data_IF_043434067958
#
_entry.id   IF_043434067958
#
_cell.length_a   1.000
_cell.length_b   1.000
_cell.length_c   1.000
_cell.angle_alpha   90.00
_cell.angle_beta   90.00
_cell.angle_gamma   90.00
#
_symmetry.space_group_name_H-M   'P 1'
#
loop_
_entity.id
_entity.type
_entity.pdbx_description
1 polymer ?
#
# COMPACT_ATOMS: atom_id res chain seq x y z
N UNK A 1 -10.18 -4.09 -26.91
CA UNK A 1 -9.48 -4.10 -26.36
C UNK A 1 -9.03 -4.27 -25.73
N UNK A 2 -8.56 -4.24 -26.12
CA UNK A 2 -8.40 -3.55 -25.06
C UNK A 2 -7.24 -3.82 -24.13
N UNK A 3 -7.98 -3.43 -23.07
CA UNK A 3 -6.82 -3.13 -22.26
C UNK A 3 -5.73 -4.45 -21.92
N UNK A 4 -6.33 -5.61 -21.86
CA UNK A 4 -5.26 -6.91 -22.20
C UNK A 4 -4.30 -6.61 -23.09
N UNK A 5 -4.62 -6.10 -24.23
CA UNK A 5 -3.89 -6.20 -25.27
C UNK A 5 -2.87 -5.38 -25.28
N UNK A 6 -3.24 -4.11 -24.55
CA UNK A 6 -2.01 -3.02 -24.77
C UNK A 6 -1.94 -3.28 -22.78
N UNK A 7 -1.91 -3.63 -21.48
CA UNK A 7 -1.94 -3.76 -20.90
C UNK A 7 -0.36 -4.39 -20.53
N UNK A 8 0.16 -5.31 -21.11
CA UNK A 8 1.10 -5.91 -21.03
C UNK A 8 2.49 -5.14 -21.27
N UNK A 9 2.28 -4.11 -22.18
CA UNK A 9 3.30 -2.89 -22.12
C UNK A 9 3.51 -2.06 -21.28
N UNK A 10 1.95 -1.59 -21.30
CA UNK A 10 1.58 -0.42 -20.11
C UNK A 10 1.81 -0.77 -18.58
N UNK A 11 1.62 -2.30 -18.14
CA UNK A 11 2.16 -2.88 -16.85
C UNK A 11 3.37 -2.77 -16.53
N UNK A 12 4.45 -3.01 -17.78
CA UNK A 12 5.98 -3.12 -17.95
C UNK A 12 6.20 -1.87 -17.22
N UNK A 13 5.52 -0.46 -17.38
CA UNK A 13 5.76 0.48 -16.91
C UNK A 13 5.73 0.98 -15.65
N UNK A 14 4.31 0.16 -14.91
CA UNK A 14 4.05 0.55 -13.79
C UNK A 14 4.32 -0.69 -12.87
N UNK A 15 4.84 -1.29 -13.40
CA UNK A 15 6.00 -2.24 -12.34
C UNK A 15 7.75 -1.29 -12.23
N UNK A 16 7.96 -0.73 -13.29
CA UNK A 16 9.04 -0.22 -12.84
C UNK A 16 8.84 0.96 -12.08
N UNK A 17 7.80 1.89 -12.13
CA UNK A 17 7.35 2.58 -11.08
C UNK A 17 7.14 2.51 -9.75
N UNK A 18 6.36 1.05 -9.85
CA UNK A 18 6.33 0.49 -8.54
C UNK A 18 7.80 -0.12 -7.49
N UNK A 19 8.45 -0.84 -8.34
CA UNK A 19 9.95 -0.86 -7.88
C UNK A 19 10.79 0.27 -7.26
N UNK A 20 10.30 1.63 -7.95
CA UNK A 20 11.14 2.59 -7.53
C UNK A 20 10.53 3.49 -6.08
N UNK A 21 9.09 3.23 -6.05
CA UNK A 21 8.10 3.69 -5.08
C UNK A 21 8.28 2.53 -3.63
N UNK A 22 8.17 1.08 -3.90
CA UNK A 22 8.52 0.72 -2.95
C UNK A 22 9.24 -0.55 -2.83
N UNK A 23 10.19 -0.84 -3.70
CA UNK A 23 11.58 -1.44 -3.82
C UNK A 23 11.44 -2.58 -4.85
N UNK A 24 12.78 -3.14 -5.00
CA UNK A 24 12.83 -4.17 -5.85
C UNK A 24 11.89 -4.81 -5.78
N UNK A 25 11.07 -6.02 -6.62
CA UNK A 25 10.36 -6.75 -6.64
C UNK A 25 9.01 -6.36 -6.53
N UNK A 26 8.87 -5.17 -5.92
CA UNK A 26 7.25 -4.14 -5.93
C UNK A 26 6.33 -5.03 -6.78
N UNK A 27 7.00 -4.87 -7.85
CA UNK A 27 6.03 -4.31 -9.28
C UNK A 27 5.92 -5.50 -9.92
N UNK A 28 7.02 -6.79 -9.70
CA UNK A 28 5.96 -8.20 -9.75
C UNK A 28 5.35 -8.61 -8.57
N UNK A 29 4.98 -7.71 -8.07
CA UNK A 29 4.50 -8.91 -6.62
C UNK A 29 2.83 -7.74 -7.07
N UNK A 30 2.99 -6.76 -7.20
CA UNK A 30 1.41 -6.06 -7.21
C UNK A 30 0.66 -5.95 -8.98
N UNK A 31 1.87 -6.40 -9.84
CA UNK A 31 1.54 -6.63 -11.29
C UNK A 31 2.06 -7.95 -11.83
N UNK A 32 1.88 -9.09 -11.20
CA UNK A 32 2.45 -10.22 -12.03
C UNK A 32 2.02 -10.10 -13.47
N UNK A 33 3.29 -10.95 -14.18
CA UNK A 33 3.18 -11.05 -15.71
C UNK A 33 1.63 -11.96 -16.26
N UNK A 34 2.03 -13.15 -15.48
CA UNK A 34 1.46 -13.95 -16.01
C UNK A 34 -0.29 -13.93 -15.45
N UNK A 35 -0.91 -12.89 -14.67
CA UNK A 35 -1.99 -12.46 -14.22
C UNK A 35 -2.78 -11.74 -15.11
N UNK A 36 -3.77 -12.14 -15.42
CA UNK A 36 -4.93 -11.44 -15.89
C UNK A 36 -5.15 -10.00 -14.59
N UNK A 37 -4.96 -9.13 -15.35
CA UNK A 37 -5.20 -7.64 -14.62
C UNK A 37 -5.61 -6.79 -15.73
N UNK A 38 -6.82 -5.93 -15.23
CA UNK A 38 -7.69 -5.22 -15.53
C UNK A 38 -7.40 -3.55 -14.89
N UNK A 39 -6.76 -2.81 -16.44
CA UNK A 39 -6.44 -1.73 -16.41
C UNK A 39 -7.61 -0.49 -16.49
N UNK A 40 -7.84 0.24 -15.44
CA UNK A 40 -8.80 1.22 -16.04
C UNK A 40 -8.34 2.55 -16.07
N UNK A 41 -8.53 3.01 -17.37
CA UNK A 41 -8.05 4.38 -18.19
C UNK A 41 -8.81 5.28 -17.80
N UNK A 42 -8.15 6.47 -17.97
CA UNK A 42 -8.75 7.98 -18.25
C UNK A 42 -8.78 8.01 -19.60
N UNK A 43 -10.12 8.90 -19.72
CA UNK A 43 -10.56 9.10 -21.23
C UNK A 43 -9.41 9.86 -22.29
N UNK A 44 -8.29 9.93 -21.78
CA UNK A 44 -7.42 10.31 -22.40
C UNK A 44 -6.03 9.10 -22.76
N UNK A 45 -6.41 7.68 -22.11
CA UNK A 45 -5.17 6.56 -22.09
C UNK A 45 -5.11 6.67 -21.21
N UNK A 46 -4.95 7.39 -20.42
CA UNK A 46 -3.80 7.24 -18.92
C UNK A 46 -3.82 5.97 -18.08
N UNK A 47 -3.52 5.27 -17.78
CA UNK A 47 -4.08 4.28 -16.71
C UNK A 47 -4.18 4.66 -14.97
N UNK A 48 -5.10 4.74 -14.70
CA UNK A 48 -5.66 5.02 -13.48
C UNK A 48 -5.95 3.80 -12.59
N UNK A 49 -6.01 2.92 -12.83
CA UNK A 49 -6.82 1.81 -11.51
C UNK A 49 -6.42 0.43 -12.22
N UNK A 50 -5.26 -0.12 -11.46
CA UNK A 50 -5.73 -1.81 -11.81
C UNK A 50 -6.19 -2.91 -10.86
N UNK A 51 -6.48 -3.49 -11.46
CA UNK A 51 -7.50 -4.68 -10.66
C UNK A 51 -7.32 -6.11 -11.12
N UNK A 52 -7.20 -6.73 -9.81
CA UNK A 52 -7.08 -7.99 -10.43
C UNK A 52 -8.29 -8.63 -10.00
N UNK A 53 -8.77 -10.03 -10.14
CA UNK A 53 -10.08 -10.73 -9.80
C UNK A 53 -10.18 -10.54 -8.37
N UNK A 54 -9.21 -10.39 -7.28
CA UNK A 54 -9.69 -10.44 -6.45
C UNK A 54 -9.40 -9.19 -5.99
N UNK A 55 -9.03 -8.06 -6.49
CA UNK A 55 -9.69 -6.47 -5.47
C UNK A 55 -8.95 -5.48 -6.69
N UNK A 56 -9.28 -4.46 -6.31
CA UNK A 56 -8.39 -3.29 -6.75
C UNK A 56 -6.79 -3.51 -6.21
N UNK A 57 -5.82 -3.60 -6.79
CA UNK A 57 -4.18 -3.30 -6.17
C UNK A 57 -3.69 -2.39 -5.96
N UNK A 58 -4.09 -0.65 -7.19
CA UNK A 58 -3.14 0.49 -6.91
C UNK A 58 -3.86 1.59 -7.74
N UNK A 59 -3.99 2.53 -7.18
CA UNK A 59 -4.47 3.39 -8.27
C UNK A 59 -3.05 4.57 -8.79
N UNK A 60 -3.43 5.30 -10.04
CA UNK A 60 -1.95 5.62 -10.26
C UNK A 60 -2.42 7.19 -10.03
N UNK A 61 -1.44 8.12 -9.52
CA UNK A 61 -1.61 9.32 -9.30
C UNK A 61 -1.17 10.19 -10.39
N UNK A 62 -1.86 11.40 -10.61
CA UNK A 62 -1.41 12.36 -11.42
C UNK A 62 0.43 12.64 -11.07
N UNK A 63 0.57 12.59 -9.94
CA UNK A 63 2.07 12.84 -9.48
C UNK A 63 2.73 11.58 -9.66
N UNK A 64 2.55 10.68 -10.15
CA UNK A 64 2.85 9.90 -11.04
C UNK A 64 3.90 8.44 -9.44
N UNK A 65 2.94 8.66 -8.77
CA UNK A 65 2.80 7.26 -7.58
C UNK A 65 1.41 6.48 -7.90
N UNK A 66 1.79 5.57 -7.13
CA UNK A 66 0.36 4.30 -6.50
C UNK A 66 -0.29 5.04 -5.23
N UNK A 67 -1.44 4.53 -5.06
CA UNK A 67 -2.01 4.87 -3.77
C UNK A 67 -2.44 3.00 -3.90
N UNK A 68 -2.63 2.52 -2.62
CA UNK A 68 -2.76 0.99 -2.99
C UNK A 68 -3.58 0.93 -2.51
N UNK A 69 -4.69 -0.58 -3.15
CA UNK A 69 -6.13 -1.08 -2.49
C UNK A 69 -5.23 -1.87 -1.92
N UNK A 70 -6.43 -2.60 -0.75
CA UNK A 70 -6.13 -3.45 0.08
C UNK A 70 -5.35 -4.68 -0.39
N UNK A 71 -5.66 -5.39 -1.80
CA UNK A 71 -5.24 -6.30 -2.12
C UNK A 71 -3.78 -5.55 -2.66
N UNK A 72 -3.71 -5.13 -3.26
CA UNK A 72 -2.10 -4.38 -3.17
C UNK A 72 -1.15 -4.72 -1.99
N UNK A 73 -1.57 -3.95 -1.11
CA UNK A 73 -1.27 -4.47 0.34
C UNK A 73 -0.58 -5.78 0.86
N UNK A 74 -1.86 -6.57 1.13
CA UNK A 74 -1.44 -8.12 0.81
C UNK A 74 -0.57 -8.62 0.37
N UNK A 75 0.10 -7.56 -1.06
CA UNK A 75 0.56 -8.53 -2.16
C UNK A 75 2.38 -7.98 -1.79
N UNK A 76 2.25 -6.60 -0.94
CA UNK A 76 3.35 -6.07 -0.95
C UNK A 76 3.72 -6.73 0.32
N UNK A 77 2.82 -7.21 1.24
CA UNK A 77 3.10 -7.52 2.41
C UNK A 77 3.60 -8.96 2.66
N UNK A 78 3.11 -9.55 1.11
CA UNK A 78 3.84 -11.08 1.13
C UNK A 78 5.75 -11.24 0.52
N UNK A 79 5.57 -9.99 -0.23
CA UNK A 79 6.55 -10.00 -1.24
C UNK A 79 7.95 -8.91 -0.46
N UNK A 80 7.55 -8.27 0.23
CA UNK A 80 8.59 -7.48 1.00
C UNK A 80 9.10 -7.84 2.47
N UNK A 81 9.97 -7.73 2.78
CA UNK A 81 10.76 -7.97 3.83
C UNK A 81 10.32 -7.01 5.05
N UNK A 82 9.71 -7.51 6.54
CA UNK A 82 9.55 -6.80 7.10
C UNK A 82 10.36 -6.14 7.69
N UNK A 83 10.81 -4.80 7.98
CA UNK A 83 9.50 -3.90 8.45
C UNK A 83 9.39 -2.78 7.11
N UNK A 84 9.83 -3.41 6.15
CA UNK A 84 9.62 -2.79 4.43
C UNK A 84 8.58 -1.42 4.59
N UNK A 85 8.14 -0.49 4.69
CA UNK A 85 6.60 0.07 4.48
C UNK A 85 5.90 0.09 5.66
N UNK A 86 6.51 -0.51 6.75
CA UNK A 86 5.13 -1.06 7.57
C UNK A 86 5.24 -0.07 8.64
N UNK A 87 4.12 0.22 9.18
CA UNK A 87 3.86 0.60 10.67
C UNK A 87 3.10 -0.16 11.61
N UNK A 88 4.08 -0.96 12.49
CA UNK A 88 3.45 -2.04 13.04
C UNK A 88 2.59 -1.23 14.13
N UNK A 89 1.76 -1.96 14.59
CA UNK A 89 0.90 -1.07 15.96
C UNK A 89 0.53 -2.53 17.01
N UNK A 90 -0.30 -1.93 17.76
CA UNK A 90 -0.27 -2.98 19.32
C UNK A 90 -1.48 -3.07 19.00
N UNK A 91 -1.76 -4.42 19.75
CA UNK A 91 -3.19 -5.71 19.77
C UNK A 91 -3.96 -4.55 20.13
N UNK A 92 -4.24 -3.62 20.54
CA UNK A 92 -5.18 -2.68 21.10
C UNK A 92 -5.82 -1.99 20.41
N UNK A 93 -5.28 -1.43 19.09
CA UNK A 93 -5.17 -0.89 18.26
C UNK A 93 -6.35 -1.48 16.97
N UNK A 94 -6.11 -2.80 16.76
CA UNK A 94 -6.24 -3.87 15.92
C UNK A 94 -7.91 -3.15 15.45
N UNK A 95 -8.57 -3.47 16.13
CA UNK A 95 -10.21 -3.61 15.24
C UNK A 95 -10.69 -1.61 15.17
N UNK A 96 -9.72 -1.04 15.43
CA UNK A 96 -9.69 0.33 15.29
C UNK A 96 -9.11 0.61 13.87
N UNK A 97 -8.35 0.18 14.06
CA UNK A 97 -7.10 0.15 12.33
C UNK A 97 -7.95 -0.94 11.39
N UNK A 98 -8.87 -1.70 11.67
CA UNK A 98 -9.20 -2.71 10.17
C UNK A 98 -10.68 -1.91 10.57
N UNK A 99 -11.11 -0.99 11.22
CA UNK A 99 -12.56 -0.30 11.05
C UNK A 99 -12.39 0.94 10.43
N UNK A 100 -11.17 1.82 10.07
CA UNK A 100 -10.88 2.27 9.22
C UNK A 100 -10.26 3.79 9.97
N UNK A 101 -9.98 3.58 10.98
CA UNK A 101 -9.67 4.82 11.88
C UNK A 101 -8.17 4.87 11.97
N UNK A 102 -7.64 6.40 11.89
CA UNK A 102 -6.40 5.91 11.58
C UNK A 102 -5.41 6.31 13.06
N UNK A 103 -4.15 5.79 12.33
CA UNK A 103 -2.96 5.52 13.75
C UNK A 103 -2.07 6.55 14.04
N UNK A 104 -2.40 6.52 15.52
CA UNK A 104 -2.03 7.54 16.39
C UNK A 104 -0.42 7.62 16.72
N UNK A 105 0.62 8.34 16.28
CA UNK A 105 2.59 7.71 16.62
C UNK A 105 2.14 7.01 18.23
N UNK A 106 1.52 7.46 19.12
CA UNK A 106 1.83 6.60 20.29
C UNK A 106 1.31 5.16 20.25
N UNK A 107 0.65 4.58 19.55
CA UNK A 107 0.27 3.40 19.37
C UNK A 107 1.44 2.45 18.43
N UNK A 108 1.95 3.38 18.18
CA UNK A 108 3.05 2.65 16.72
C UNK A 108 3.95 1.98 17.83
N UNK A 109 4.24 0.51 17.32
CA UNK A 109 6.06 -0.35 17.87
C UNK A 109 6.65 -0.12 16.93
N UNK A 110 7.00 -0.07 16.48
CA UNK A 110 8.08 0.57 15.22
C UNK A 110 7.70 0.47 13.73
N UNK A 111 8.38 1.14 12.82
CA UNK A 111 8.01 1.67 11.44
C UNK A 111 9.76 1.82 10.44
N UNK A 112 8.89 1.22 9.52
CA UNK A 112 10.15 1.13 8.48
C UNK A 112 10.97 2.65 8.56
N UNK A 113 12.47 2.22 8.54
CA UNK A 113 13.09 3.26 8.51
C UNK A 113 13.04 4.20 7.11
N UNK A 114 12.71 3.49 6.27
CA UNK A 114 12.83 4.40 4.91
C UNK A 114 11.64 5.59 4.76
N UNK A 115 10.13 5.43 5.38
CA UNK A 115 8.90 6.12 5.87
C UNK A 115 9.20 7.37 5.60
N UNK A 116 8.22 7.57 4.69
CA UNK A 116 8.29 9.62 4.56
C UNK A 116 7.10 10.18 4.63
N UNK A 117 6.75 11.41 4.90
CA UNK A 117 5.34 11.52 5.25
C UNK A 117 5.51 11.60 3.83
N UNK A 118 4.02 11.34 3.42
CA UNK A 118 3.16 11.04 2.10
C UNK A 118 3.41 9.66 1.72
N UNK A 119 4.02 8.69 1.80
CA UNK A 119 4.65 7.48 1.62
C UNK A 119 3.52 6.88 1.88
N UNK A 120 3.02 5.56 0.86
CA UNK A 120 1.81 4.82 1.27
C UNK A 120 2.67 3.81 2.28
N UNK A 121 1.73 3.15 3.15
CA UNK A 121 1.85 2.16 4.01
C UNK A 121 1.43 1.31 4.00
N UNK A 122 1.97 0.14 4.84
CA UNK A 122 1.03 -0.96 5.46
C UNK A 122 0.82 -1.10 6.99
N UNK A 123 -0.22 -0.71 7.27
CA UNK A 123 -0.32 -0.99 8.65
C UNK A 123 -0.72 -2.33 9.08
N UNK A 124 0.43 -2.51 10.50
CA UNK A 124 0.31 -4.08 10.32
C UNK A 124 -0.02 -4.34 12.24
N UNK A 125 -0.42 -5.50 12.45
CA UNK A 125 -0.19 -6.29 13.42
C UNK A 125 1.27 -6.74 13.65
N UNK A 126 1.26 -6.30 15.59
CA UNK A 126 2.77 -6.85 16.27
C UNK A 126 3.01 -8.66 15.52
N UNK A 127 1.79 -9.46 15.19
CA UNK A 127 1.96 -10.71 14.58
C UNK A 127 2.10 -10.61 13.35
N UNK A 128 1.92 -9.44 12.46
CA UNK A 128 2.39 -9.49 11.15
C UNK A 128 1.35 -9.19 10.22
N UNK A 129 -0.07 -9.44 10.83
CA UNK A 129 -1.18 -9.77 10.18
C UNK A 129 -1.05 -8.12 9.38
N UNK A 130 -2.09 -8.09 8.14
CA UNK A 130 -2.30 -6.72 7.74
C UNK A 130 -3.30 -6.11 8.21
N UNK A 131 -3.41 -4.91 8.65
CA UNK A 131 -4.61 -4.38 8.94
C UNK A 131 -5.56 -3.63 8.41
N UNK A 132 -4.16 -2.76 7.33
CA UNK A 132 -4.88 -1.49 6.61
C UNK A 132 -3.71 -1.05 5.91
N UNK A 133 -4.23 -0.25 4.76
CA UNK A 133 -3.57 0.71 3.86
C UNK A 133 -3.84 1.77 4.05
N UNK A 134 -2.37 3.20 3.73
CA UNK A 134 -2.99 4.44 4.03
C UNK A 134 -2.11 4.91 3.80
N UNK A 135 -1.93 6.17 4.30
CA UNK A 135 -0.82 7.35 3.87
C UNK A 135 -0.06 8.00 4.93
N UNK A 136 1.09 7.82 5.18
CA UNK A 136 1.48 8.12 6.57
C UNK A 136 2.01 9.42 6.39
N UNK A 137 1.46 9.94 7.57
CA UNK A 137 1.08 11.41 7.82
C UNK A 137 2.84 12.15 8.34
N UNK A 138 3.69 11.44 9.50
CA UNK A 138 4.92 11.22 10.13
C UNK A 138 5.83 10.71 9.66
N UNK A 139 6.77 10.76 9.07
CA UNK A 139 8.25 9.50 8.46
C UNK A 139 8.23 9.11 9.67
N UNK A 140 9.48 7.73 9.16
CA UNK A 140 9.28 6.91 10.60
C UNK A 140 10.18 7.33 11.91
N UNK A 141 11.43 8.50 11.97
CA UNK A 141 11.81 8.82 13.13
C UNK A 141 10.47 9.98 13.68
N UNK A 142 9.73 11.09 13.51
CA UNK A 142 8.96 11.53 13.93
C UNK A 142 8.09 10.52 15.06
N UNK A 143 7.79 9.85 13.97
CA UNK A 143 6.81 8.58 14.62
C UNK A 143 6.91 8.54 15.93
N UNK A 144 8.69 7.55 15.76
CA UNK A 144 9.80 7.26 17.09
C UNK A 144 9.86 8.28 18.19
N UNK A 145 9.78 9.29 17.51
CA UNK A 145 10.13 10.64 18.65
C UNK A 145 8.86 11.78 19.44
N UNK A 146 7.67 11.63 18.45
CA UNK A 146 6.59 12.38 18.83
C UNK A 146 4.94 11.15 19.45
N UNK A 147 4.89 11.76 20.91
CA UNK A 147 3.96 10.46 21.68
C UNK A 147 2.85 11.03 20.54
N UNK A 148 2.79 12.53 20.17
CA UNK A 148 1.15 12.72 19.74
C UNK A 148 1.51 13.06 18.71
N UNK A 149 -0.10 12.88 17.56
CA UNK A 149 -0.12 13.32 16.53
C UNK A 149 -0.64 12.18 15.64
N UNK A 150 -0.41 12.45 14.17
CA UNK A 150 -1.42 11.25 14.12
C UNK A 150 -0.32 10.55 12.43
N UNK A 151 0.48 9.30 13.49
CA UNK A 151 0.94 8.81 11.98
C UNK A 151 0.23 8.19 10.43
N UNK A 152 -0.22 8.01 11.03
CA UNK A 152 -1.24 6.89 9.74
C UNK A 152 -2.35 7.52 9.39
N UNK A 153 -2.66 8.22 8.04
CA UNK A 153 -4.50 8.06 7.53
C UNK A 153 -4.70 7.10 7.01
N UNK A 154 -5.58 6.18 8.02
CA UNK A 154 -6.01 5.43 6.72
C UNK A 154 -6.94 5.44 5.78
N UNK A 155 -6.57 4.61 4.67
CA UNK A 155 -7.91 5.08 3.65
C UNK A 155 -8.83 3.76 3.48
N UNK A 156 -8.18 2.26 3.70
CA UNK A 156 -9.00 1.11 3.48
C UNK A 156 -8.39 0.18 4.69
N UNK A 157 -9.54 -0.14 5.75
CA UNK A 157 -8.97 -1.26 7.01
C UNK A 157 -9.36 -2.87 6.31
N UNK A 158 -8.86 -3.58 6.75
CA UNK A 158 -8.94 -5.12 6.70
C UNK A 158 -9.83 -5.53 7.19
N UNK A 159 -10.65 -6.33 6.20
CA UNK A 159 -11.90 -7.47 7.66
C UNK A 159 -11.00 -7.90 8.52
N UNK A 160 -12.20 -8.24 9.65
CA UNK A 160 -11.57 -9.13 10.78
C UNK A 160 -11.24 -10.56 10.11
N UNK A 161 -11.70 -11.08 9.47
CA UNK A 161 -11.35 -12.53 8.76
C UNK A 161 -10.57 -12.40 7.99
N UNK A 162 -10.00 -11.47 7.72
CA UNK A 162 -8.94 -11.72 6.44
C UNK A 162 -7.62 -12.42 6.68
#
# INVERSE_FOLDING_TARGET
MSESADGDAGLSSLRTIADYQFGAGAGEALFPPEEPLTVKRTTSGRPQQVHAESGRLASFGTDGRFTLGLEGGRRLAAALPPPSYRVVVDDESEPFVRDGKNVFAKFVLKAGDEIRPGDEVLVVHERGELLAVGRAELGARAIGEFESGMAVKVREGAPAND
#
